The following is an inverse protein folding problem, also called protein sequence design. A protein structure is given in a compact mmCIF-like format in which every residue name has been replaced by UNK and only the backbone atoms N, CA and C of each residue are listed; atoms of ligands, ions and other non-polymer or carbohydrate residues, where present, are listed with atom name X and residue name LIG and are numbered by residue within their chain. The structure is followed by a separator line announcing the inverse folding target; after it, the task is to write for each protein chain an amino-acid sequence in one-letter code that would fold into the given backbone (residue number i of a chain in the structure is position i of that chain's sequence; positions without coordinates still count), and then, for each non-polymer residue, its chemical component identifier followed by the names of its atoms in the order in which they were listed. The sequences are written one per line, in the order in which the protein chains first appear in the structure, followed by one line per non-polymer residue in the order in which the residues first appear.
data_IF_395098718131
#
_entry.id   IF_395098718131
#
_cell.length_a   1.000
_cell.length_b   1.000
_cell.length_c   1.000
_cell.angle_alpha   90.00
_cell.angle_beta   90.00
_cell.angle_gamma   90.00
#
_symmetry.space_group_name_H-M   'P 1'
#
loop_
_entity.id
_entity.type
_entity.pdbx_description
1 polymer ?
#
# COMPACT_ATOMS: atom_id res chain seq x y z
N UNK A 1 -21.15 -0.92 -2.35
CA UNK A 1 -20.40 -0.31 -2.72
C UNK A 1 -19.62 0.23 -3.59
N UNK A 2 -19.45 1.32 -3.70
CA UNK A 2 -18.85 2.26 -5.04
C UNK A 2 -17.38 1.14 -5.17
N UNK A 3 -17.45 1.11 -7.06
CA UNK A 3 -16.39 0.48 -7.66
C UNK A 3 -15.33 1.70 -7.97
N UNK A 4 -14.28 1.28 -7.24
CA UNK A 4 -12.95 2.59 -7.53
C UNK A 4 -12.09 1.74 -8.31
N UNK A 5 -11.19 2.50 -8.88
CA UNK A 5 -9.99 2.11 -9.70
C UNK A 5 -8.73 2.60 -9.60
N UNK A 6 -7.72 1.84 -9.43
CA UNK A 6 -6.18 2.24 -8.83
C UNK A 6 -5.25 1.44 -10.01
N UNK A 7 -4.50 2.23 -10.93
CA UNK A 7 -3.69 1.79 -11.46
C UNK A 7 -2.39 1.66 -10.57
N UNK A 8 -1.55 0.66 -11.07
CA UNK A 8 -0.48 -0.10 -10.18
C UNK A 8 0.60 -0.50 -11.48
N UNK A 9 1.89 -0.18 -11.07
CA UNK A 9 2.61 -0.92 -12.22
C UNK A 9 2.68 -2.33 -11.93
N UNK A 10 2.76 -3.32 -13.03
CA UNK A 10 3.16 -4.75 -13.16
C UNK A 10 4.17 -4.90 -11.73
N UNK A 11 4.80 -4.81 -11.41
CA UNK A 11 6.13 -4.91 -10.60
C UNK A 11 5.44 -4.45 -9.30
N UNK A 12 4.37 -3.64 -9.06
CA UNK A 12 3.80 -3.53 -7.68
C UNK A 12 2.84 -4.15 -7.45
N UNK A 13 2.16 -4.43 -8.65
CA UNK A 13 1.06 -5.67 -8.75
C UNK A 13 1.72 -6.76 -8.13
N UNK A 14 2.51 -7.34 -8.64
CA UNK A 14 3.44 -8.86 -8.24
C UNK A 14 3.59 -9.20 -6.92
N UNK A 15 3.98 -7.41 -6.43
CA UNK A 15 4.14 -7.53 -5.39
C UNK A 15 3.23 -7.81 -4.01
N UNK A 16 2.24 -6.91 -4.91
CA UNK A 16 1.04 -7.32 -3.60
C UNK A 16 0.48 -8.60 -4.01
N UNK A 17 0.38 -9.57 -4.71
CA UNK A 17 0.16 -10.57 -5.15
C UNK A 17 0.78 -11.60 -4.26
N UNK A 18 2.30 -11.29 -4.39
CA UNK A 18 3.31 -12.29 -3.54
C UNK A 18 2.57 -12.39 -1.88
N UNK A 19 2.66 -11.14 -1.38
CA UNK A 19 2.46 -10.73 -0.11
C UNK A 19 1.04 -11.51 0.06
N UNK A 20 0.05 -11.51 -0.62
CA UNK A 20 -1.03 -12.30 -0.82
C UNK A 20 -0.99 -14.08 -0.36
N UNK A 21 0.06 -14.68 -1.63
CA UNK A 21 0.09 -15.93 -1.42
C UNK A 21 0.77 -15.91 -0.25
N UNK A 22 1.62 -15.24 0.23
CA UNK A 22 2.77 -15.44 1.75
C UNK A 22 1.52 -14.91 3.30
N UNK A 23 0.84 -14.67 3.18
CA UNK A 23 -0.28 -14.27 4.13
C UNK A 23 -1.50 -15.62 4.14
N UNK A 24 -1.82 -16.30 2.64
CA UNK A 24 -2.16 -17.04 2.93
C UNK A 24 -1.70 -18.61 2.92
N UNK A 25 -0.80 -18.91 2.63
CA UNK A 25 0.04 -20.03 3.05
C UNK A 25 0.56 -19.91 4.94
N UNK A 26 0.64 -18.86 5.04
CA UNK A 26 0.81 -18.63 6.51
C UNK A 26 -0.53 -18.77 7.61
N UNK A 27 -1.47 -18.26 7.08
CA UNK A 27 -3.16 -18.51 7.20
C UNK A 27 -3.74 -19.71 7.10
N UNK A 28 -3.41 -20.27 6.36
CA UNK A 28 -4.00 -21.17 5.63
C UNK A 28 -5.58 -21.02 5.07
N UNK A 29 -5.74 -19.84 4.70
CA UNK A 29 -6.83 -18.89 4.04
C UNK A 29 -6.41 -18.06 2.63
N UNK A 30 -7.53 -18.66 1.77
CA UNK A 30 -6.88 -17.92 0.64
C UNK A 30 -7.28 -16.16 0.42
N UNK A 31 -6.19 -15.54 0.77
CA UNK A 31 -6.55 -14.14 0.57
C UNK A 31 -6.44 -13.60 -1.18
N UNK A 32 -6.73 -12.74 -1.46
CA UNK A 32 -6.63 -11.95 -3.09
C UNK A 32 -5.75 -11.16 -2.62
N UNK A 33 -4.99 -10.73 -3.40
CA UNK A 33 -3.71 -9.36 -3.73
C UNK A 33 -5.31 -7.84 -2.69
N UNK A 34 -6.53 -8.08 -3.67
CA UNK A 34 -7.78 -6.79 -3.64
C UNK A 34 -7.84 -6.76 -2.10
N UNK A 35 -7.73 -7.90 -1.06
CA UNK A 35 -8.06 -7.85 0.60
C UNK A 35 -6.82 -7.01 1.01
N UNK A 36 -5.54 -7.68 0.90
CA UNK A 36 -4.33 -6.93 1.27
C UNK A 36 -4.13 -5.35 1.03
N UNK A 37 -4.75 -4.66 -0.40
CA UNK A 37 -4.58 -3.81 -0.58
C UNK A 37 -6.36 -2.92 0.29
N UNK A 38 -7.34 -3.42 0.51
CA UNK A 38 -8.18 -2.95 1.71
C UNK A 38 -7.52 -2.76 3.13
N UNK A 39 -7.51 -3.87 3.53
CA UNK A 39 -6.70 -4.23 4.75
C UNK A 39 -5.47 -2.90 5.18
N UNK A 40 -4.68 -2.68 3.93
CA UNK A 40 -3.69 -1.69 3.74
C UNK A 40 -4.25 0.21 4.10
N UNK A 41 -5.42 -0.11 3.17
CA UNK A 41 -5.99 1.40 3.24
C UNK A 41 -6.77 1.83 4.69
N UNK A 42 -7.34 0.71 4.73
CA UNK A 42 -8.53 0.94 6.63
C UNK A 42 -7.02 1.07 7.46
N UNK A 43 -6.16 -0.15 7.43
CA UNK A 43 -5.57 0.40 9.13
C UNK A 43 -4.24 1.66 8.65
N UNK A 44 -3.94 1.60 7.98
CA UNK A 44 -2.59 2.12 7.27
C UNK A 44 -2.63 3.79 6.94
N UNK A 45 -4.09 4.14 6.63
CA UNK A 45 -4.39 5.23 5.85
C UNK A 45 -3.98 7.10 6.72
N UNK A 46 -3.72 6.89 8.60
CA UNK A 46 -3.46 7.49 9.41
C UNK A 46 -1.74 7.74 9.19
N UNK A 47 -1.21 6.91 8.83
CA UNK A 47 0.29 6.69 8.74
C UNK A 47 0.66 7.01 7.90
N UNK A 48 0.44 6.96 6.46
CA UNK A 48 0.40 7.50 4.88
C UNK A 48 0.01 8.65 5.18
N UNK A 49 -1.11 9.32 5.73
CA UNK A 49 -1.25 11.07 5.86
C UNK A 49 0.32 11.51 6.27
N UNK A 50 0.43 10.85 7.80
CA UNK A 50 1.72 11.35 8.37
C UNK A 50 2.72 11.54 7.41
N UNK A 51 3.50 10.49 6.89
CA UNK A 51 4.47 10.45 5.67
C UNK A 51 4.49 11.03 4.69
N UNK A 52 3.23 11.52 4.01
CA UNK A 52 2.67 12.15 2.84
C UNK A 52 2.91 13.74 3.01
N UNK A 53 2.73 13.98 4.77
CA UNK A 53 2.44 15.59 5.03
C UNK A 53 4.43 15.76 5.35
N UNK A 54 5.30 14.71 6.30
CA UNK A 54 6.67 14.56 6.49
C UNK A 54 7.27 14.80 5.21
N UNK A 55 7.28 14.31 4.55
CA UNK A 55 7.79 13.81 3.15
C UNK A 55 7.85 15.18 1.69
N UNK A 56 6.69 15.81 1.89
CA UNK A 56 6.90 17.42 1.61
C UNK A 56 7.87 18.29 2.33
N UNK A 57 8.46 17.77 3.58
CA UNK A 57 9.24 18.89 4.33
C UNK A 57 10.43 18.48 4.06
N UNK A 58 11.04 17.27 3.86
CA UNK A 58 12.22 16.64 3.43
C UNK A 58 12.85 17.28 1.95
N UNK A 59 12.08 17.11 1.18
CA UNK A 59 11.78 17.72 -0.01
C UNK A 59 12.22 19.04 0.06
N UNK A 60 11.28 20.07 0.38
CA UNK A 60 12.03 21.26 0.92
C UNK A 60 13.65 21.56 1.01
N UNK A 61 14.01 20.87 1.96
CA UNK A 61 15.18 20.89 2.73
C UNK A 61 16.53 20.68 2.06
N UNK A 62 16.33 19.93 1.12
CA UNK A 62 17.48 19.34 0.30
C UNK A 62 17.67 20.37 -0.73
N UNK A 63 17.47 21.20 -1.25
CA UNK A 63 17.42 22.41 -2.46
C UNK A 63 18.35 23.40 -1.64
N UNK A 64 18.80 23.71 -0.70
CA UNK A 64 19.37 25.05 0.23
C UNK A 64 20.45 24.76 0.99
N UNK A 65 21.09 23.41 0.54
CA UNK A 65 22.32 23.22 1.06
C UNK A 65 23.79 22.70 -0.37
#
# INVERSE_FOLDING_TARGET
MARKQIAFTEATHMKIERAALDISIKTGKIVKWTDVVHFMVENYLEDVKKDMVHSKKDVDKKQSE
#
